data_IF_011732405472
#
_entry.id   IF_011732405472
#
_cell.length_a   1.000
_cell.length_b   1.000
_cell.length_c   1.000
_cell.angle_alpha   90.00
_cell.angle_beta   90.00
_cell.angle_gamma   90.00
#
_symmetry.space_group_name_H-M   'P 1'
#
loop_
_entity.id
_entity.type
_entity.pdbx_description
1 polymer ?
#
# COMPACT_ATOMS: atom_id res chain seq x y z
N UNK A 1 -5.34 -5.44 17.37
CA UNK A 1 -5.85 -7.04 16.67
C UNK A 1 -4.98 -8.00 17.09
N UNK A 2 -5.53 -8.86 17.31
CA UNK A 2 -5.01 -10.32 17.66
C UNK A 2 -4.13 -10.99 17.09
N UNK A 3 -3.04 -11.18 17.40
CA UNK A 3 -1.91 -11.61 16.57
C UNK A 3 -2.04 -13.05 15.58
N UNK A 4 -3.66 -13.87 15.79
CA UNK A 4 -3.92 -15.01 15.10
C UNK A 4 -4.57 -14.09 14.10
N UNK A 5 -5.79 -13.24 13.97
CA UNK A 5 -6.63 -12.30 12.95
C UNK A 5 -4.97 -12.01 12.13
N UNK A 6 -4.29 -11.21 12.51
CA UNK A 6 -3.44 -10.51 11.40
C UNK A 6 -2.84 -11.93 10.70
N UNK A 7 -2.24 -12.94 11.11
CA UNK A 7 -1.81 -14.25 10.47
C UNK A 7 -2.50 -14.08 9.63
N UNK A 8 -4.00 -14.95 9.59
CA UNK A 8 -5.02 -14.93 9.01
C UNK A 8 -5.35 -14.10 8.18
N UNK A 9 -5.01 -13.16 8.18
CA UNK A 9 -5.16 -11.98 6.94
C UNK A 9 -3.57 -11.84 5.83
N UNK A 10 -2.48 -11.97 6.70
CA UNK A 10 -1.23 -12.21 6.06
C UNK A 10 -1.17 -13.13 5.10
N UNK A 11 -2.02 -14.30 5.35
CA UNK A 11 -1.94 -15.61 4.29
C UNK A 11 -3.09 -15.71 3.80
N UNK A 12 -3.98 -14.52 3.88
CA UNK A 12 -5.14 -14.46 3.30
C UNK A 12 -6.40 -15.79 3.33
N UNK A 13 -5.91 -16.56 4.92
CA UNK A 13 -7.34 -17.37 5.08
C UNK A 13 -8.39 -16.41 5.79
N UNK A 14 -8.65 -15.53 5.96
CA UNK A 14 -9.41 -15.08 6.08
C UNK A 14 -10.57 -14.70 4.83
N UNK A 15 -10.08 -14.59 3.77
CA UNK A 15 -10.55 -14.78 2.60
C UNK A 15 -11.26 -16.08 1.97
N UNK A 16 -10.69 -17.20 2.96
CA UNK A 16 -11.35 -18.06 2.52
C UNK A 16 -12.32 -19.00 3.34
N UNK A 17 -13.36 -19.48 2.22
CA UNK A 17 -14.52 -20.13 3.08
C UNK A 17 -14.77 -21.44 2.35
N UNK A 18 -14.86 -22.64 3.01
CA UNK A 18 -14.79 -23.70 2.88
C UNK A 18 -16.17 -24.05 3.59
N UNK A 19 -16.76 -24.97 2.07
CA UNK A 19 -18.51 -24.94 2.08
C UNK A 19 -18.78 -26.35 3.24
N UNK A 20 -19.40 -26.17 3.86
CA UNK A 20 -19.61 -27.32 5.10
C UNK A 20 -20.62 -28.48 4.72
N UNK A 21 -20.66 -28.87 3.47
CA UNK A 21 -21.61 -29.46 2.51
C UNK A 21 -20.90 -30.47 1.54
N UNK A 22 -20.03 -29.68 1.03
CA UNK A 22 -18.88 -30.75 0.30
C UNK A 22 -17.24 -30.23 -0.05
N UNK A 23 -17.49 -29.46 0.89
CA UNK A 23 -15.80 -29.31 1.04
C UNK A 23 -15.23 -28.34 0.19
N UNK A 24 -15.75 -27.81 -0.53
CA UNK A 24 -15.35 -26.77 -1.87
C UNK A 24 -14.72 -25.54 -0.96
N UNK A 25 -13.46 -25.44 -1.33
CA UNK A 25 -12.81 -23.62 -1.00
C UNK A 25 -13.53 -22.57 -1.99
N UNK A 26 -13.57 -21.60 -1.76
CA UNK A 26 -14.00 -20.10 -2.40
C UNK A 26 -13.23 -19.06 -1.92
N UNK A 27 -12.50 -18.32 -2.40
CA UNK A 27 -11.93 -16.87 -2.47
C UNK A 27 -13.06 -16.03 -2.22
N UNK A 28 -13.32 -15.01 -1.19
CA UNK A 28 -14.83 -14.07 -0.80
C UNK A 28 -14.02 -12.95 -0.34
N UNK A 29 -14.20 -12.16 -1.27
CA UNK A 29 -13.22 -10.58 -0.88
C UNK A 29 -14.91 -9.67 -0.29
N UNK A 30 -14.73 -9.30 0.70
CA UNK A 30 -15.63 -8.65 1.71
C UNK A 30 -15.45 -7.42 1.97
N UNK A 31 -15.62 -6.31 2.08
CA UNK A 31 -15.53 -5.20 2.86
C UNK A 31 -15.37 -5.33 4.09
N UNK A 32 -13.90 -4.61 5.09
CA UNK A 32 -14.51 -4.65 6.31
C UNK A 32 -13.60 -3.85 7.02
N UNK A 33 -13.33 -3.45 8.35
CA UNK A 33 -12.16 -2.29 8.82
C UNK A 33 -11.33 -3.82 9.22
N UNK A 34 -9.64 -2.82 9.46
CA UNK A 34 -8.65 -3.72 10.13
C UNK A 34 -8.29 -2.72 11.20
N UNK A 35 -8.67 -3.06 12.26
CA UNK A 35 -7.56 -2.24 13.41
C UNK A 35 -6.58 -2.86 13.92
N UNK A 36 -5.25 -2.11 14.18
CA UNK A 36 -3.85 -2.58 14.26
C UNK A 36 -3.49 -1.60 15.41
N UNK A 37 -3.97 -1.40 16.65
CA UNK A 37 -3.83 -0.26 17.85
C UNK A 37 -2.12 -0.54 18.02
N UNK A 38 -1.26 -1.56 17.76
CA UNK A 38 0.15 -1.76 18.08
C UNK A 38 1.04 -0.58 17.25
N UNK A 39 0.43 -0.44 15.73
CA UNK A 39 1.06 0.22 15.11
C UNK A 39 0.34 1.84 14.53
N UNK A 40 -0.85 1.65 15.61
CA UNK A 40 -1.82 3.08 15.54
C UNK A 40 -2.93 3.43 14.03
N UNK A 41 -2.96 2.01 13.24
CA UNK A 41 -3.48 1.79 11.93
C UNK A 41 -4.98 1.78 12.42
N UNK A 42 -5.77 2.12 11.02
CA UNK A 42 -6.80 1.59 11.09
C UNK A 42 -7.27 1.27 9.26
N UNK A 43 -7.13 0.52 8.91
CA UNK A 43 -7.25 -0.10 7.59
C UNK A 43 -8.67 -0.06 7.17
N UNK A 44 -9.56 0.75 5.85
CA UNK A 44 -10.84 -0.19 5.83
C UNK A 44 -10.74 -0.68 4.63
N UNK A 45 -10.54 -2.04 3.95
CA UNK A 45 -10.96 -2.63 3.20
C UNK A 45 -12.11 -2.75 2.54
N UNK A 46 -12.02 -2.11 1.06
CA UNK A 46 -13.01 -2.23 0.42
C UNK A 46 -12.70 -3.51 -0.78
N UNK A 47 -14.20 -3.84 -1.05
CA UNK A 47 -14.14 -5.22 -1.92
C UNK A 47 -14.00 -4.47 -3.82
N UNK A 48 -14.23 -3.24 -3.42
CA UNK A 48 -14.14 -2.92 -5.33
C UNK A 48 -14.01 -1.45 -5.08
N UNK A 49 -13.04 -0.57 -6.12
CA UNK A 49 -13.04 0.99 -6.50
C UNK A 49 -14.26 2.07 -6.23
N UNK A 50 -15.30 1.35 -6.72
CA UNK A 50 -16.89 1.73 -6.40
C UNK A 50 -17.25 1.98 -4.85
N UNK A 51 -16.73 1.22 -4.06
CA UNK A 51 -17.20 2.30 -2.64
C UNK A 51 -16.29 3.07 -1.97
N UNK A 52 -15.34 3.09 -2.98
CA UNK A 52 -14.39 5.07 -2.49
C UNK A 52 -15.04 5.88 -2.14
N UNK A 53 -15.82 6.20 -2.94
CA UNK A 53 -16.59 7.66 -2.30
C UNK A 53 -17.41 7.03 -1.51
N UNK A 54 -18.24 6.10 -1.16
CA UNK A 54 -18.76 6.16 0.13
C UNK A 54 -18.03 5.98 1.44
N UNK A 55 -16.73 5.33 1.60
CA UNK A 55 -15.95 5.32 2.63
C UNK A 55 -15.35 6.39 2.67
N UNK A 56 -14.77 7.08 1.35
CA UNK A 56 -14.39 8.60 1.87
C UNK A 56 -15.37 9.20 2.60
N UNK A 57 -16.96 9.61 1.69
CA UNK A 57 -17.64 10.01 2.69
C UNK A 57 -17.65 10.28 4.59
N UNK A 58 -17.88 8.81 4.66
CA UNK A 58 -17.79 8.24 6.35
C UNK A 58 -16.92 8.44 6.60
N UNK A 59 -15.49 8.76 6.53
CA UNK A 59 -14.12 9.70 6.85
C UNK A 59 -14.34 10.62 7.37
N UNK A 60 -15.25 11.89 6.36
CA UNK A 60 -14.98 12.88 6.55
C UNK A 60 -16.37 13.54 7.70
N UNK A 61 -17.33 12.25 7.53
CA UNK A 61 -18.51 12.77 8.17
C UNK A 61 -17.82 12.77 9.85
N UNK A 62 -17.15 12.10 10.35
CA UNK A 62 -17.05 12.05 11.74
C UNK A 62 -15.95 13.73 11.98
N UNK A 63 -15.59 13.86 11.23
CA UNK A 63 -14.91 15.41 11.20
C UNK A 63 -13.60 15.45 11.48
N UNK A 64 -12.98 14.16 11.15
CA UNK A 64 -11.44 13.87 11.86
C UNK A 64 -10.98 13.61 10.69
N UNK A 65 -9.49 14.50 10.44
CA UNK A 65 -8.69 14.41 9.77
C UNK A 65 -7.45 13.44 10.09
N UNK A 66 -7.23 12.43 9.00
CA UNK A 66 -6.57 11.10 8.77
C UNK A 66 -5.48 10.88 10.15
N UNK A 67 -4.72 11.86 10.97
CA UNK A 67 -4.40 11.52 12.52
C UNK A 67 -5.62 11.84 13.16
N UNK A 68 -6.10 10.94 13.49
CA UNK A 68 -6.87 11.05 15.02
C UNK A 68 -5.98 11.89 15.83
N UNK A 69 -6.55 12.51 16.78
CA UNK A 69 -6.49 13.01 17.93
C UNK A 69 -5.67 11.55 18.68
N UNK A 70 -5.75 10.68 18.47
CA UNK A 70 -5.07 9.60 18.95
C UNK A 70 -3.87 8.92 18.05
N UNK A 71 -3.37 9.87 17.04
CA UNK A 71 -2.29 9.33 16.18
C UNK A 71 -2.37 8.31 15.33
N UNK A 72 -3.59 7.81 15.26
CA UNK A 72 -4.21 6.61 14.15
C UNK A 72 -3.67 7.15 12.37
N UNK A 73 -3.26 6.36 12.14
CA UNK A 73 -3.62 6.42 10.56
C UNK A 73 -4.69 5.76 10.02
N UNK A 74 -5.63 6.40 9.27
CA UNK A 74 -6.61 5.82 8.21
C UNK A 74 -6.26 5.73 6.94
N UNK A 75 -6.45 4.82 6.22
CA UNK A 75 -6.34 4.05 4.85
C UNK A 75 -7.26 3.54 4.75
N UNK A 76 -7.59 3.93 3.83
CA UNK A 76 -8.77 2.94 2.26
C UNK A 76 -7.32 2.32 1.48
N UNK A 77 -8.15 0.71 1.55
CA UNK A 77 -7.36 -0.58 0.71
C UNK A 77 -8.45 -0.61 -0.10
N UNK A 78 -8.18 -1.66 -1.15
CA UNK A 78 -9.13 -2.31 -2.35
C UNK A 78 -8.62 -3.70 -2.64
N UNK A 79 -9.13 -4.37 -2.17
CA UNK A 79 -8.80 -5.77 -2.13
C UNK A 79 -7.55 -6.57 -1.60
N UNK A 80 -7.51 -7.77 -1.32
CA UNK A 80 -6.41 -8.56 -0.55
C UNK A 80 -5.29 -8.29 -0.69
N UNK A 81 -5.27 -8.18 -1.82
CA UNK A 81 -3.18 -7.73 -1.96
C UNK A 81 -2.67 -6.74 -1.13
N UNK A 82 -3.55 -5.43 -1.68
CA UNK A 82 -3.24 -4.15 -1.10
C UNK A 82 -3.39 -4.46 0.53
N UNK A 83 -4.11 -4.75 0.93
CA UNK A 83 -4.82 -5.29 2.25
C UNK A 83 -3.33 -5.74 3.13
N UNK A 84 -2.84 -7.18 2.47
CA UNK A 84 -1.76 -7.61 2.89
C UNK A 84 -0.43 -6.66 2.78
N UNK A 85 0.05 -6.06 1.81
CA UNK A 85 1.03 -5.28 1.53
C UNK A 85 0.96 -4.38 2.34
N UNK A 86 -0.14 -3.14 3.24
CA UNK A 86 0.17 -1.99 4.07
C UNK A 86 0.16 -2.74 5.60
N UNK A 87 -0.63 -3.81 5.19
CA UNK A 87 -0.04 -4.53 7.05
C UNK A 87 1.58 -4.78 6.82
N UNK A 88 1.79 -5.68 6.16
CA UNK A 88 3.35 -5.34 5.90
C UNK A 88 4.51 -4.38 6.12
N UNK A 89 3.86 -3.33 5.06
CA UNK A 89 4.56 -1.48 5.57
C UNK A 89 4.63 -1.35 6.67
N UNK A 90 3.47 -1.47 7.19
CA UNK A 90 3.16 -0.69 8.85
C UNK A 90 3.91 -1.91 10.19
N UNK A 91 3.65 -3.48 9.57
CA UNK A 91 4.74 -4.35 10.36
C UNK A 91 5.73 -4.16 10.64
N UNK A 92 6.33 -3.20 9.51
CA UNK A 92 8.24 -3.19 9.54
C UNK A 92 8.29 -1.47 9.65
N UNK A 93 7.44 -0.83 10.26
CA UNK A 93 7.59 0.48 10.88
C UNK A 93 7.71 1.66 9.26
N UNK A 94 7.34 1.10 8.70
CA UNK A 94 7.41 2.30 7.64
C UNK A 94 6.52 3.05 7.14
N UNK A 95 6.47 4.08 6.48
CA UNK A 95 5.78 5.28 5.96
C UNK A 95 5.10 4.89 4.42
N UNK A 96 3.84 4.55 4.65
CA UNK A 96 3.41 3.94 3.34
C UNK A 96 3.26 4.50 2.46
N UNK A 97 3.34 6.45 2.44
CA UNK A 97 3.61 7.43 0.95
C UNK A 97 4.77 7.25 0.54
N UNK A 98 5.36 6.82 1.39
CA UNK A 98 7.35 6.92 1.11
C UNK A 98 7.40 5.89 0.30
N UNK A 99 6.89 4.23 0.75
CA UNK A 99 6.76 3.09 -0.04
C UNK A 99 6.46 2.87 -1.34
N UNK A 100 5.13 4.55 -1.50
CA UNK A 100 4.17 4.17 -2.79
C UNK A 100 5.15 5.09 -3.89
N UNK A 101 5.73 5.89 -3.29
CA UNK A 101 7.03 6.92 -4.04
C UNK A 101 8.22 6.02 -4.12
N UNK A 102 8.32 5.01 -3.69
CA UNK A 102 10.09 4.32 -3.57
C UNK A 102 9.31 3.50 -4.76
N UNK A 103 8.28 2.54 -4.72
CA UNK A 103 7.65 1.68 -5.68
C UNK A 103 8.02 2.60 -7.18
N UNK A 104 7.54 3.86 -7.54
CA UNK A 104 7.31 4.68 -8.39
C UNK A 104 9.24 4.92 -9.21
N UNK A 105 10.05 5.07 -8.00
CA UNK A 105 11.26 5.35 -8.60
C UNK A 105 12.25 4.10 -9.16
N UNK A 106 11.53 2.90 -8.19
CA UNK A 106 12.25 1.53 -9.01
C UNK A 106 11.36 0.98 -10.55
N UNK A 107 9.69 1.72 -10.56
CA UNK A 107 9.34 2.00 -11.94
C UNK A 107 10.14 2.48 -12.90
N UNK A 108 10.85 3.75 -12.32
CA UNK A 108 12.05 4.35 -13.91
C UNK A 108 12.53 3.98 -14.08
N UNK A 109 13.63 3.31 -13.11
CA UNK A 109 14.75 2.45 -13.55
C UNK A 109 14.57 1.67 -14.20
N UNK A 110 13.89 0.30 -13.84
CA UNK A 110 13.78 -1.06 -14.33
C UNK A 110 12.73 -1.07 -15.19
N UNK A 111 12.09 0.01 -16.22
CA UNK A 111 11.15 0.06 -16.92
C UNK A 111 11.44 -1.23 -18.01
N UNK A 112 12.27 -0.63 -19.00
CA UNK A 112 12.91 -1.76 -19.76
C UNK A 112 12.76 -3.10 -19.50
N UNK A 113 13.26 -3.37 -18.20
CA UNK A 113 13.58 -4.67 -18.03
C UNK A 113 12.28 -5.23 -17.40
N UNK A 114 11.52 -4.89 -16.67
CA UNK A 114 9.77 -5.23 -16.01
C UNK A 114 8.98 -5.65 -17.35
N UNK A 115 9.13 -4.45 -18.43
CA UNK A 115 8.26 -4.88 -19.21
C UNK A 115 8.64 -6.11 -20.63
N UNK A 116 10.20 -6.45 -20.46
CA UNK A 116 10.27 -7.55 -21.25
C UNK A 116 10.23 -8.16 -20.31
N UNK A 117 10.34 -8.84 -19.40
CA UNK A 117 9.90 -9.53 -18.46
C UNK A 117 8.37 -9.99 -18.61
N UNK A 118 7.36 -8.93 -18.45
CA UNK A 118 6.15 -9.31 -18.37
C UNK A 118 5.24 -9.60 -19.51
N UNK A 119 6.51 -8.91 -20.40
CA UNK A 119 5.35 -9.00 -22.01
C UNK A 119 4.35 -8.25 -22.09
N UNK A 120 4.58 -7.08 -20.98
CA UNK A 120 3.54 -5.58 -21.05
C UNK A 120 4.11 -4.74 -20.55
N UNK A 121 3.88 -3.35 -20.25
CA UNK A 121 3.82 -2.52 -19.47
C UNK A 121 2.87 -2.47 -18.09
N UNK A 122 2.07 -3.21 -18.05
CA UNK A 122 1.42 -3.56 -16.63
C UNK A 122 2.51 -4.33 -15.93
N UNK A 123 2.77 -3.53 -15.00
CA UNK A 123 3.61 -4.43 -13.97
C UNK A 123 3.50 -3.61 -12.87
N UNK A 124 3.40 -4.40 -11.17
CA UNK A 124 3.21 -3.52 -10.10
C UNK A 124 3.69 -4.50 -9.32
N UNK A 125 4.99 -3.67 -8.21
CA UNK A 125 5.76 -3.68 -7.23
C UNK A 125 5.07 -4.14 -5.91
N UNK A 126 4.84 -4.94 -5.30
CA UNK A 126 4.45 -5.22 -4.31
C UNK A 126 5.98 -5.82 -3.10
N UNK A 127 5.51 -4.70 -1.82
CA UNK A 127 6.36 -4.71 -0.81
C UNK A 127 6.46 -6.24 -0.04
N UNK A 128 6.99 -6.73 0.53
CA UNK A 128 6.70 -8.65 1.08
C UNK A 128 7.24 -8.01 2.41
N UNK A 129 8.80 -7.68 2.44
CA UNK A 129 9.37 -7.78 4.51
C UNK A 129 10.49 -7.03 3.85
N UNK A 130 10.84 -7.09 5.41
CA UNK A 130 12.56 -6.90 5.13
C UNK A 130 13.34 -7.83 5.52
N UNK A 131 14.58 -7.64 5.54
CA UNK A 131 15.43 -8.74 5.33
C UNK A 131 16.35 -8.85 6.75
N UNK A 132 16.72 -9.37 7.28
CA UNK A 132 17.70 -9.43 8.46
C UNK A 132 18.94 -8.72 7.98
N UNK A 133 19.43 -8.79 6.57
CA UNK A 133 20.54 -7.78 6.10
C UNK A 133 19.76 -6.07 6.11
N UNK A 134 18.58 -6.19 6.67
CA UNK A 134 18.21 -4.68 5.92
C UNK A 134 17.96 -4.15 4.81
N UNK A 135 17.45 -5.49 3.90
CA UNK A 135 17.23 -4.91 2.72
C UNK A 135 16.18 -5.04 2.14
N UNK A 136 15.42 -4.26 1.74
CA UNK A 136 13.72 -4.18 1.63
C UNK A 136 13.69 -5.05 0.07
N UNK A 137 12.27 -5.78 0.59
CA UNK A 137 12.12 -7.03 -0.21
C UNK A 137 11.14 -7.10 -1.63
N UNK A 138 11.03 -6.68 -2.41
CA UNK A 138 9.88 -6.53 -3.65
C UNK A 138 9.84 -7.60 -4.62
N UNK A 139 8.47 -7.98 -4.74
CA UNK A 139 8.43 -8.59 -5.82
C UNK A 139 7.65 -7.83 -6.52
N UNK A 140 7.82 -8.45 -8.42
CA UNK A 140 7.12 -7.25 -8.95
C UNK A 140 6.06 -8.55 -9.72
N UNK A 141 4.86 -8.18 -10.25
CA UNK A 141 3.76 -8.61 -10.72
C UNK A 141 3.20 -8.08 -11.81
N UNK A 142 3.16 -8.95 -12.95
CA UNK A 142 2.88 -9.05 -14.10
C UNK A 142 1.81 -9.82 -14.40
N UNK A 143 0.70 -9.22 -15.29
CA UNK A 143 -0.28 -10.44 -15.92
C UNK A 143 -1.21 -11.48 -14.61
N UNK A 144 -1.26 -11.11 -13.34
CA UNK A 144 -1.64 -11.76 -12.51
C UNK A 144 -0.22 -12.82 -11.40
N UNK A 145 1.01 -12.89 -12.31
CA UNK A 145 1.90 -13.26 -11.47
C UNK A 145 3.16 -12.67 -11.17
N UNK A 146 4.07 -13.39 -10.19
CA UNK A 146 5.29 -12.80 -10.26
C UNK A 146 6.33 -13.06 -10.80
N UNK A 147 6.87 -12.25 -11.67
CA UNK A 147 7.63 -11.79 -12.58
C UNK A 147 9.44 -11.84 -12.13
N UNK A 148 9.42 -11.61 -11.07
CA UNK A 148 11.09 -11.49 -10.63
C UNK A 148 10.74 -10.57 -9.32
N UNK A 149 11.95 -10.67 -8.32
CA UNK A 149 12.16 -10.29 -7.22
C UNK A 149 13.31 -9.69 -7.29
N UNK A 150 13.32 -8.39 -6.08
CA UNK A 150 14.56 -7.67 -5.83
C UNK A 150 14.71 -7.25 -4.51
N UNK A 151 16.02 -7.44 -3.82
CA UNK A 151 16.07 -7.08 -2.62
C UNK A 151 16.97 -5.62 -3.07
N UNK A 152 16.20 -4.48 -2.22
CA UNK A 152 16.56 -3.08 -2.41
C UNK A 152 17.23 -2.03 -1.26
N UNK A 153 17.96 -1.37 -1.29
CA UNK A 153 18.23 -0.87 -0.31
C UNK A 153 17.62 0.33 0.69
N UNK A 154 17.57 -0.12 2.07
CA UNK A 154 16.80 0.77 2.87
C UNK A 154 17.58 2.21 3.04
N UNK A 155 18.54 2.21 2.20
CA UNK A 155 19.14 3.83 2.40
C UNK A 155 18.24 4.86 1.02
N UNK A 156 17.61 4.26 0.07
CA UNK A 156 17.22 4.24 -0.70
C UNK A 156 15.67 5.14 -0.29
N UNK A 157 15.15 4.50 0.37
CA UNK A 157 14.31 5.02 1.32
C UNK A 157 14.15 5.74 2.19
N UNK A 158 15.53 6.15 2.67
CA UNK A 158 15.46 7.15 3.87
C UNK A 158 15.54 8.28 2.98
N UNK A 159 16.33 8.15 1.87
CA UNK A 159 16.99 9.11 1.05
C UNK A 159 15.53 9.88 0.71
N UNK A 160 14.43 8.94 0.19
CA UNK A 160 12.75 9.52 -0.22
C UNK A 160 12.40 10.01 0.83
N UNK A 161 12.14 9.66 1.66
CA UNK A 161 11.37 9.72 3.11
C UNK A 161 12.33 11.16 3.73
N UNK A 162 13.19 11.64 3.47
CA UNK A 162 14.25 13.06 4.07
C UNK A 162 14.02 13.82 2.69
N UNK A 163 13.64 13.74 1.43
CA UNK A 163 13.71 14.85 0.23
C UNK A 163 12.13 15.16 0.40
N UNK A 164 11.07 14.04 0.63
CA UNK A 164 9.53 14.53 0.33
C UNK A 164 8.94 14.46 1.19
N UNK A 165 9.58 14.72 3.32
CA UNK A 165 9.25 14.88 4.45
C UNK A 165 7.79 16.24 4.27
N UNK A 166 8.80 17.38 4.03
CA UNK A 166 7.83 18.42 4.21
C UNK A 166 6.65 18.41 3.12
N UNK A 167 6.85 18.06 1.97
CA UNK A 167 5.98 17.92 0.92
C UNK A 167 5.14 16.76 1.60
N UNK A 168 5.11 15.68 2.03
CA UNK A 168 4.10 14.26 2.54
C UNK A 168 3.39 15.29 3.37
N UNK A 169 3.99 15.97 4.63
CA UNK A 169 3.31 16.53 5.52
C UNK A 169 2.48 17.44 4.90
N UNK A 170 2.78 18.72 3.87
CA UNK A 170 1.93 19.39 3.49
C UNK A 170 1.05 18.86 2.65
N UNK A 171 0.92 18.41 1.65
CA UNK A 171 0.63 17.60 0.74
C UNK A 171 -0.44 16.54 0.37
N UNK A 172 -0.29 16.07 1.66
CA UNK A 172 -0.46 14.31 1.57
C UNK A 172 -1.10 13.63 3.17
N UNK A 173 -1.19 14.92 4.15
CA UNK A 173 -1.62 15.00 5.59
C UNK A 173 -2.69 14.21 5.95
N UNK A 174 -4.03 15.08 5.12
CA UNK A 174 -5.15 14.40 4.48
C UNK A 174 -5.40 13.27 3.50
N UNK A 175 -4.58 12.69 2.88
CA UNK A 175 -5.09 11.56 2.11
C UNK A 175 -4.86 10.30 3.06
N UNK A 176 -6.29 9.77 2.66
CA UNK A 176 -6.95 8.03 3.03
C UNK A 176 -6.23 6.88 1.96
N UNK A 177 -6.12 7.73 0.74
CA UNK A 177 -6.03 6.30 -0.55
C UNK A 177 -4.66 6.55 -0.91
N UNK A 178 -3.68 5.81 -0.50
CA UNK A 178 -2.34 5.80 -0.73
C UNK A 178 -1.64 5.10 -1.16
N UNK A 179 -1.50 4.63 -2.44
CA UNK A 179 -1.36 4.07 -3.50
C UNK A 179 -0.59 4.34 -4.69
N UNK A 180 -0.41 3.48 -5.95
CA UNK A 180 0.31 3.89 -6.98
C UNK A 180 -0.29 4.49 -7.52
N UNK A 181 -1.47 5.42 -7.80
CA UNK A 181 -1.97 6.16 -8.92
C UNK A 181 -1.89 7.30 -7.79
N UNK A 182 -2.09 7.70 -6.86
CA UNK A 182 -1.55 8.77 -5.92
C UNK A 182 -0.39 9.07 -5.96
N UNK A 183 0.60 8.28 -5.70
CA UNK A 183 2.31 8.20 -5.87
C UNK A 183 2.94 9.06 -7.45
N UNK A 184 2.14 8.45 -8.55
CA UNK A 184 2.01 9.29 -9.65
C UNK A 184 1.39 10.85 -9.45
N UNK A 185 0.57 10.67 -9.21
CA UNK A 185 -0.73 12.21 -8.95
C UNK A 185 0.62 13.14 -7.76
N UNK A 186 0.54 12.83 -7.17
CA UNK A 186 1.94 13.17 -6.55
C UNK A 186 2.72 14.18 -6.66
N UNK A 187 3.47 13.30 -7.10
CA UNK A 187 5.15 13.39 -8.20
C UNK A 187 4.75 14.32 -9.42
N UNK A 188 3.75 14.10 -9.96
CA UNK A 188 3.25 14.99 -10.75
C UNK A 188 2.88 16.49 -10.48
N UNK A 189 2.48 16.75 -9.60
CA UNK A 189 1.76 18.01 -8.98
C UNK A 189 3.50 18.41 -8.46
N UNK A 190 4.22 17.76 -7.31
CA UNK A 190 5.75 18.76 -7.39
C UNK A 190 6.61 18.70 -8.73
N UNK A 191 6.63 18.32 -9.54
CA UNK A 191 7.09 18.77 -11.26
C UNK A 191 6.71 19.87 -11.28
N UNK A 192 5.37 20.18 -11.30
CA UNK A 192 4.87 21.19 -11.69
C UNK A 192 5.39 22.62 -10.99
N UNK A 193 4.99 22.22 -9.32
CA UNK A 193 5.60 23.74 -8.57
C UNK A 193 6.72 23.80 -8.65
N UNK A 194 7.68 23.19 -9.05
CA UNK A 194 8.91 23.18 -9.38
C UNK A 194 9.19 24.24 -11.21
N UNK A 195 8.39 23.95 -11.43
CA UNK A 195 8.40 24.87 -13.15
C UNK A 195 7.88 26.32 -12.62
N UNK A 196 7.06 26.26 -11.84
CA UNK A 196 6.38 27.14 -11.73
C UNK A 196 7.92 28.81 -11.03
N UNK A 197 8.57 28.27 -10.51
CA UNK A 197 9.69 29.22 -9.48
C UNK A 197 10.78 29.52 -10.48
N UNK A 198 10.95 29.14 -11.90
CA UNK A 198 12.25 29.46 -12.67
C UNK A 198 10.84 30.16 -13.47
#
# INVERSE_FOLDING_TARGET
TEPTLKVLVKNYELFKFTCPHCGSEQFVNYSFIYQDADHGVLLYHLQSPEEIDQARATLTQDGEPQASADGQYRRLVIGPDALVEKIRIFDAGYDDRVMELYKIFLYGQLRDQLAQAAGGDNVEAVFIDEHLDGSLHFVFVGEGRAIGEIPLSTEVYAQIAADYKDKLDQFAADEVLIDQDWAFEFLGRMAQDLSLIH
#
